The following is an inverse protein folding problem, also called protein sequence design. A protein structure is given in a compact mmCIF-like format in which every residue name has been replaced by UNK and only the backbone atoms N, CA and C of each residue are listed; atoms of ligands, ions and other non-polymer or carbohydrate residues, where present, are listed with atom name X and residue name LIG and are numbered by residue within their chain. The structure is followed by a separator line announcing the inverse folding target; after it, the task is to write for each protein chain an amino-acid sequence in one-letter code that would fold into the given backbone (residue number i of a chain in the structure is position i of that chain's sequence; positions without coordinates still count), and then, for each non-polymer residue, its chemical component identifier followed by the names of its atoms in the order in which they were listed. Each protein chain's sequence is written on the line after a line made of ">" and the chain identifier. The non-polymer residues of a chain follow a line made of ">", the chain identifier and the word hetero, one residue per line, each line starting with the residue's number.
data_IF_429834792162
#
_entry.id   IF_429834792162
#
_cell.length_a   1.000
_cell.length_b   1.000
_cell.length_c   1.000
_cell.angle_alpha   90.00
_cell.angle_beta   90.00
_cell.angle_gamma   90.00
#
_symmetry.space_group_name_H-M   'P 1'
#
loop_
_entity.id
_entity.type
_entity.pdbx_description
1 polymer ?
#
# COMPACT_ATOMS: atom_id res chain seq x y z
N UNK A 1 6.98 31.04 -15.35
CA UNK A 1 6.19 30.31 -15.59
C UNK A 1 6.06 28.92 -14.15
N UNK A 2 4.97 28.89 -13.13
CA UNK A 2 5.15 28.20 -12.61
C UNK A 2 5.02 26.48 -13.11
N UNK A 3 5.63 25.57 -13.46
CA UNK A 3 4.91 23.90 -14.43
C UNK A 3 4.32 23.54 -13.09
N UNK A 4 3.35 23.26 -12.99
CA UNK A 4 2.30 22.16 -12.77
C UNK A 4 2.58 21.22 -12.87
N UNK A 5 3.28 19.96 -12.23
CA UNK A 5 3.47 18.46 -12.43
C UNK A 5 2.83 17.72 -11.69
N UNK A 6 2.57 16.64 -11.91
CA UNK A 6 1.45 15.37 -11.35
C UNK A 6 2.48 14.19 -10.88
N UNK A 7 2.96 13.86 -10.15
CA UNK A 7 3.50 12.72 -9.30
C UNK A 7 2.77 11.45 -9.59
N UNK A 8 2.66 10.60 -10.21
CA UNK A 8 2.03 9.61 -10.70
C UNK A 8 2.65 8.25 -9.75
N UNK A 9 1.91 7.70 -8.93
CA UNK A 9 2.58 5.87 -8.68
C UNK A 9 1.20 5.19 -8.99
N UNK A 10 2.02 3.59 -8.96
CA UNK A 10 1.06 2.02 -8.47
C UNK A 10 1.32 2.21 -7.22
N UNK A 11 -0.12 2.22 -6.56
CA UNK A 11 -0.75 1.92 -5.56
C UNK A 11 -0.32 0.42 -5.16
N UNK A 12 -0.20 -0.98 -5.82
CA UNK A 12 0.25 -1.76 -6.09
C UNK A 12 1.28 -2.35 -5.49
N UNK A 13 2.08 -1.19 -6.04
CA UNK A 13 3.42 -1.17 -5.86
C UNK A 13 4.18 -1.03 -4.63
N UNK A 14 3.68 0.43 -4.20
CA UNK A 14 3.47 0.58 -2.55
C UNK A 14 3.39 -0.32 -1.62
N UNK A 15 1.87 -1.32 -1.99
CA UNK A 15 1.16 -2.42 -0.95
C UNK A 15 2.21 -3.13 -0.66
N UNK A 16 2.69 -3.81 -2.03
CA UNK A 16 3.79 -4.91 -1.93
C UNK A 16 4.86 -4.72 -1.24
N UNK A 17 5.66 -3.38 -1.28
CA UNK A 17 6.51 -3.21 -0.66
C UNK A 17 6.54 -2.77 1.20
N UNK A 18 4.90 -2.36 1.40
CA UNK A 18 4.49 -1.75 2.55
C UNK A 18 4.24 -3.37 3.25
N UNK A 19 3.84 -4.43 2.47
CA UNK A 19 3.41 -5.86 2.86
C UNK A 19 5.20 -6.77 3.24
N UNK A 20 5.87 -6.71 2.58
CA UNK A 20 6.92 -7.08 3.03
C UNK A 20 8.45 -6.17 3.41
N UNK A 21 7.87 -5.31 4.41
CA UNK A 21 8.25 -4.44 5.16
C UNK A 21 8.75 -4.78 6.26
N UNK A 22 9.61 -4.07 7.41
CA UNK A 22 9.61 -4.31 9.09
C UNK A 22 8.58 -3.89 9.29
N UNK A 23 7.77 -2.33 8.95
CA UNK A 23 6.52 -2.13 9.27
C UNK A 23 5.56 -2.99 9.34
N UNK A 24 5.27 -3.73 8.38
CA UNK A 24 4.23 -4.46 8.41
C UNK A 24 4.38 -5.58 9.18
N UNK A 25 5.55 -6.10 9.44
CA UNK A 25 6.36 -7.63 10.02
C UNK A 25 5.86 -7.24 11.85
N UNK A 26 6.12 -5.58 12.05
CA UNK A 26 5.99 -5.36 13.21
C UNK A 26 4.43 -5.26 14.10
N UNK A 27 3.68 -4.53 12.75
CA UNK A 27 2.36 -4.44 13.01
C UNK A 27 1.27 -5.62 13.14
N UNK A 28 2.02 -6.87 12.46
CA UNK A 28 1.50 -8.30 12.47
C UNK A 28 1.71 -8.77 13.89
N UNK A 29 3.51 -8.65 14.40
CA UNK A 29 3.66 -9.12 15.33
C UNK A 29 3.06 -8.58 16.47
N UNK A 30 2.66 -7.73 16.50
CA UNK A 30 1.54 -6.75 17.56
C UNK A 30 0.08 -7.58 17.98
N UNK A 31 -0.62 -7.37 16.68
CA UNK A 31 -1.48 -8.42 16.82
C UNK A 31 -1.98 -9.63 16.96
N UNK A 32 -0.62 -10.87 17.01
CA UNK A 32 -0.32 -11.85 16.76
C UNK A 32 -0.40 -12.13 18.61
N UNK A 33 0.93 -11.00 18.92
CA UNK A 33 0.75 -11.22 20.22
C UNK A 33 -0.16 -11.09 21.21
N UNK A 34 -0.70 -9.94 20.61
CA UNK A 34 -2.45 -9.66 21.48
C UNK A 34 -3.32 -10.65 21.77
N UNK A 35 -3.46 -11.32 20.16
CA UNK A 35 -4.38 -12.40 20.64
C UNK A 35 -3.72 -13.89 21.37
N UNK A 36 -2.86 -13.95 21.14
CA UNK A 36 -2.21 -15.33 22.24
C UNK A 36 -2.57 -14.81 23.74
N UNK A 37 -2.23 -13.24 23.71
CA UNK A 37 -2.45 -12.99 25.05
C UNK A 37 -3.99 -13.28 25.66
N UNK A 38 -4.49 -12.92 24.96
CA UNK A 38 -6.17 -12.93 25.43
C UNK A 38 -7.14 -14.75 25.35
N UNK A 39 -6.17 -14.98 24.41
CA UNK A 39 -6.47 -16.38 24.10
C UNK A 39 -6.18 -16.91 25.31
N UNK A 40 -5.00 -17.03 25.87
CA UNK A 40 -4.41 -17.39 27.46
C UNK A 40 -5.46 -17.15 28.20
N UNK A 41 -5.77 -15.71 28.29
CA UNK A 41 -6.68 -15.09 29.12
C UNK A 41 -7.86 -16.16 29.55
N UNK A 42 -8.42 -16.65 28.07
CA UNK A 42 -9.50 -16.83 28.11
C UNK A 42 -10.80 -15.97 27.69
N UNK A 43 -10.44 -14.48 27.37
CA UNK A 43 -10.63 -13.23 26.71
C UNK A 43 -11.47 -13.28 25.73
N UNK A 44 -12.81 -14.47 25.53
CA UNK A 44 -13.12 -14.80 24.16
C UNK A 44 -13.81 -13.51 23.18
N UNK A 45 -14.00 -12.83 23.86
CA UNK A 45 -14.84 -11.17 23.39
C UNK A 45 -14.03 -10.36 22.23
N UNK A 46 -12.29 -10.59 23.01
CA UNK A 46 -11.08 -9.54 22.89
C UNK A 46 -10.59 -10.75 21.70
N UNK A 47 -10.60 -11.82 21.54
CA UNK A 47 -10.04 -12.94 20.61
C UNK A 47 -10.68 -12.91 19.41
N UNK A 48 -12.23 -12.53 19.60
CA UNK A 48 -13.34 -12.37 18.23
C UNK A 48 -13.00 -11.02 17.66
N UNK A 49 -12.64 -9.85 18.07
CA UNK A 49 -12.43 -8.61 18.15
C UNK A 49 -11.24 -8.65 16.80
N UNK A 50 -9.97 -9.45 17.88
CA UNK A 50 -8.34 -9.74 16.87
C UNK A 50 -8.57 -10.46 15.53
N UNK A 51 -9.24 -11.44 15.25
CA UNK A 51 -9.53 -12.56 14.61
C UNK A 51 -10.84 -11.54 13.21
N UNK A 52 -11.28 -10.74 13.75
CA UNK A 52 -12.24 -9.74 12.64
C UNK A 52 -11.14 -8.87 12.00
N UNK A 53 -10.30 -8.70 13.09
CA UNK A 53 -9.15 -7.67 12.22
C UNK A 53 -8.08 -8.03 11.48
N UNK A 54 -7.79 -9.10 12.12
CA UNK A 54 -6.83 -10.15 11.04
C UNK A 54 -7.35 -10.31 9.68
N UNK A 55 -8.64 -11.08 9.49
CA UNK A 55 -9.42 -10.99 8.26
C UNK A 55 -9.66 -9.72 7.81
N UNK A 56 -10.00 -8.77 7.77
CA UNK A 56 -9.72 -7.40 7.40
C UNK A 56 -8.84 -6.94 7.09
N UNK A 57 -7.55 -6.60 7.74
CA UNK A 57 -6.34 -6.99 7.19
C UNK A 57 -6.07 -7.63 6.07
N UNK A 58 -6.00 -8.50 6.11
CA UNK A 58 -5.85 -9.56 4.76
C UNK A 58 -6.76 -9.45 3.73
N UNK A 59 -7.72 -8.89 3.73
CA UNK A 59 -9.13 -8.64 2.64
C UNK A 59 -8.45 -7.31 2.22
N UNK A 60 -8.40 -6.36 2.94
CA UNK A 60 -7.63 -5.29 2.50
C UNK A 60 -6.10 -4.92 1.62
N UNK A 61 -5.30 -5.86 2.28
CA UNK A 61 -4.19 -6.43 1.93
C UNK A 61 -4.12 -6.68 0.24
N UNK A 62 -5.04 -7.86 0.12
CA UNK A 62 -5.23 -8.29 -1.39
C UNK A 62 -5.91 -7.35 -2.12
N UNK A 63 -6.90 -6.01 -1.99
CA UNK A 63 -7.65 -5.34 -2.42
C UNK A 63 -6.33 -4.42 -2.90
N UNK A 64 -5.45 -3.96 -2.21
CA UNK A 64 -4.11 -3.02 -2.01
C UNK A 64 -3.25 -3.48 -2.94
N UNK A 65 -3.13 -4.80 -2.81
CA UNK A 65 -1.40 -5.57 -4.05
C UNK A 65 -2.39 -5.82 -5.27
N UNK A 66 -3.63 -6.73 -5.26
CA UNK A 66 -4.10 -6.99 -6.74
C UNK A 66 -4.94 -6.53 -7.40
N UNK A 67 -5.36 -4.98 -6.80
CA UNK A 67 -6.25 -4.59 -7.33
C UNK A 67 -6.09 -2.94 -7.01
N UNK A 68 -7.37 -2.08 -7.31
CA UNK A 68 -6.80 -1.12 -7.06
C UNK A 68 -7.09 -0.25 -5.59
N UNK A 69 -7.56 -0.83 -4.72
CA UNK A 69 -7.55 -0.67 -3.50
C UNK A 69 -6.64 0.66 -2.54
N UNK A 70 -7.35 1.80 -2.31
CA UNK A 70 -6.56 2.93 -1.64
C UNK A 70 -5.12 2.49 -0.35
N UNK A 71 -4.51 2.77 -0.91
CA UNK A 71 -3.00 3.01 0.20
C UNK A 71 -3.02 4.32 1.12
N UNK A 72 -3.82 4.67 1.30
CA UNK A 72 -3.66 5.88 1.91
C UNK A 72 -3.31 5.75 3.45
N UNK A 73 -3.68 4.94 3.85
CA UNK A 73 -3.01 3.78 5.32
C UNK A 73 -1.99 3.55 5.12
N UNK A 74 -0.99 2.98 4.35
CA UNK A 74 -0.12 3.02 3.73
C UNK A 74 0.73 4.07 4.34
N UNK A 75 0.42 5.10 3.00
CA UNK A 75 1.18 6.36 3.02
C UNK A 75 1.09 7.56 4.08
N UNK A 76 0.47 7.32 4.85
CA UNK A 76 0.40 8.20 6.47
C UNK A 76 1.32 7.03 7.11
N UNK A 77 1.86 6.18 6.64
CA UNK A 77 2.86 6.01 7.48
C UNK A 77 4.63 6.53 7.31
N UNK A 78 4.19 6.98 5.86
CA UNK A 78 5.37 8.00 5.32
C UNK A 78 5.59 8.79 5.01
N UNK A 79 4.33 10.02 5.77
CA UNK A 79 3.94 11.17 5.32
C UNK A 79 4.88 12.36 5.35
N UNK A 80 5.71 11.92 6.62
CA UNK A 80 6.65 13.06 6.36
C UNK A 80 7.65 13.21 5.77
N UNK A 81 7.67 11.79 4.63
CA UNK A 81 8.97 11.46 3.70
C UNK A 81 8.14 12.49 2.23
N UNK A 82 6.92 12.22 2.50
CA UNK A 82 6.07 12.81 1.31
C UNK A 82 6.70 14.16 0.35
N UNK A 83 6.81 15.47 1.24
CA UNK A 83 6.94 16.80 0.81
C UNK A 83 8.58 16.38 0.38
N UNK A 84 9.64 15.97 0.78
CA UNK A 84 10.98 15.57 0.48
C UNK A 84 10.89 14.54 -1.16
N UNK A 85 10.08 14.03 -1.15
CA UNK A 85 9.75 13.06 -2.45
C UNK A 85 9.13 14.39 -3.91
N UNK A 86 8.43 14.79 -3.28
CA UNK A 86 7.41 15.81 -3.95
C UNK A 86 8.69 16.81 -4.57
N UNK A 87 9.46 17.52 -3.94
CA UNK A 87 10.27 18.25 -3.63
C UNK A 87 11.42 18.00 -5.01
N UNK A 88 12.12 16.52 -4.08
CA UNK A 88 13.14 15.92 -5.72
C UNK A 88 12.65 15.54 -6.81
N UNK A 89 10.81 15.60 -6.66
CA UNK A 89 11.05 14.91 -7.76
C UNK A 89 10.19 15.98 -8.63
N UNK A 90 10.05 17.32 -7.82
CA UNK A 90 9.21 18.09 -8.42
C UNK A 90 8.25 18.23 -8.79
N UNK A 91 7.55 17.33 -8.06
CA UNK A 91 5.91 17.44 -8.64
C UNK A 91 5.37 18.36 -7.47
N UNK A 92 3.65 18.96 -7.79
CA UNK A 92 3.17 19.69 -6.86
C UNK A 92 1.95 18.55 -6.42
N UNK A 93 1.47 17.63 -7.06
CA UNK A 93 0.45 16.75 -6.23
C UNK A 93 1.38 14.89 -6.35
N UNK A 94 1.09 14.23 -5.47
CA UNK A 94 1.03 12.58 -5.80
C UNK A 94 -0.15 12.42 -5.60
N UNK A 95 -0.33 11.03 -6.49
CA UNK A 95 -1.51 10.90 -6.60
C UNK A 95 -1.56 9.14 -7.40
N UNK A 96 -2.33 8.01 -6.62
CA UNK A 96 -2.16 6.95 -7.33
C UNK A 96 -2.93 6.91 -9.13
N UNK A 97 -1.91 6.41 -10.01
CA UNK A 97 -2.12 6.31 -11.18
C UNK A 97 -4.18 6.13 -11.53
N UNK A 98 -4.47 4.86 -10.26
CA UNK A 98 -6.17 4.61 -10.63
C UNK A 98 -6.77 5.36 -10.39
N UNK A 99 -6.25 6.19 -9.92
CA UNK A 99 -7.58 7.67 -8.70
C UNK A 99 -7.85 8.52 -10.24
N UNK A 100 -6.63 8.97 -11.56
CA UNK A 100 -6.68 9.13 -11.93
C UNK A 100 -8.35 9.11 -13.20
N UNK A 101 -8.87 9.80 -13.14
CA UNK A 101 -10.18 9.44 -14.03
C UNK A 101 -9.92 10.76 -15.05
N UNK A 102 -9.42 11.82 -15.35
CA UNK A 102 -9.07 12.26 -16.16
C UNK A 102 -7.71 13.35 -16.13
N UNK A 103 -6.92 13.41 -17.33
CA UNK A 103 -5.86 14.23 -17.44
C UNK A 103 -6.04 14.57 -19.20
N UNK A 104 -5.23 16.27 -18.67
CA UNK A 104 -4.66 16.50 -20.26
C UNK A 104 -4.11 16.44 -20.73
N UNK A 105 -3.57 16.20 -22.15
CA UNK A 105 -2.18 15.86 -22.62
C UNK A 105 -1.10 16.58 -22.46
N UNK A 106 -1.41 17.58 -22.08
CA UNK A 106 -0.39 18.99 -21.93
C UNK A 106 0.31 18.92 -20.29
N UNK A 107 -0.28 18.09 -19.33
CA UNK A 107 0.27 17.89 -18.24
C UNK A 107 1.20 16.92 -18.39
N UNK A 108 2.30 18.05 -17.77
CA UNK A 108 3.74 16.84 -17.31
C UNK A 108 3.47 15.62 -16.21
N UNK A 109 3.82 14.61 -16.35
CA UNK A 109 3.64 13.31 -15.33
C UNK A 109 5.17 12.84 -14.95
N UNK A 110 5.06 12.40 -13.60
CA UNK A 110 6.21 12.24 -13.23
C UNK A 110 6.03 10.58 -12.28
N UNK A 111 7.05 9.70 -12.70
CA UNK A 111 6.22 8.09 -11.89
C UNK A 111 7.11 8.21 -10.79
N UNK A 112 6.59 8.41 -9.44
CA UNK A 112 6.99 8.94 -8.49
C UNK A 112 7.30 7.56 -7.61
N UNK A 113 6.56 6.31 -8.39
CA UNK A 113 6.38 5.09 -7.57
C UNK A 113 7.92 4.18 -6.89
N UNK A 114 9.10 4.31 -7.84
CA UNK A 114 10.10 3.99 -7.01
C UNK A 114 10.46 4.57 -5.56
N UNK A 115 10.27 5.83 -5.46
CA UNK A 115 10.40 7.27 -4.31
C UNK A 115 9.78 6.86 -3.48
N UNK A 116 8.80 5.81 -3.47
CA UNK A 116 7.58 5.73 -2.48
C UNK A 116 8.33 4.38 -1.84
N UNK A 117 8.36 3.65 -2.71
CA UNK A 117 8.47 2.01 -2.55
C UNK A 117 10.28 2.22 -1.57
N UNK A 118 11.14 3.10 -1.86
CA UNK A 118 12.21 3.00 -1.23
C UNK A 118 11.97 3.00 0.38
N UNK A 119 10.50 3.78 0.84
CA UNK A 119 10.39 4.10 1.98
C UNK A 119 10.77 2.88 3.15
N UNK A 120 9.94 1.95 2.10
CA UNK A 120 9.40 0.69 2.87
C UNK A 120 10.81 -0.12 3.05
N UNK A 121 11.96 -0.27 2.34
CA UNK A 121 13.11 -0.92 2.18
C UNK A 121 12.83 -2.56 2.15
N UNK A 122 12.12 -2.83 0.77
CA UNK A 122 12.06 -3.71 0.55
C UNK A 122 12.95 -4.68 -0.25
N UNK A 123 12.79 -5.93 -0.13
CA UNK A 123 14.04 -6.86 -0.23
C UNK A 123 13.66 -7.26 -1.62
N UNK A 124 14.63 -7.80 -2.50
CA UNK A 124 14.84 -8.42 -4.13
C UNK A 124 13.46 -9.16 -4.55
N UNK A 125 13.31 -9.95 -4.07
CA UNK A 125 11.68 -10.82 -4.18
C UNK A 125 10.85 -10.10 -4.30
N UNK A 126 10.57 -8.54 -3.56
CA UNK A 126 9.26 -7.76 -3.10
C UNK A 126 9.66 -7.08 -4.57
N UNK A 127 11.02 -6.44 -4.90
CA UNK A 127 11.24 -5.36 -6.05
C UNK A 127 10.37 -6.48 -7.08
N UNK A 128 10.85 -7.92 -7.39
CA UNK A 128 10.52 -8.56 -8.28
C UNK A 128 9.50 -8.84 -8.40
N UNK A 129 8.23 -8.88 -7.87
CA UNK A 129 6.85 -8.63 -7.72
C UNK A 129 5.83 -7.58 -8.05
N UNK A 130 6.85 -6.71 -7.70
CA UNK A 130 6.47 -5.29 -8.13
C UNK A 130 6.94 -4.73 -9.78
N UNK A 131 8.19 -5.79 -10.12
CA UNK A 131 8.01 -5.31 -11.44
C UNK A 131 7.24 -6.28 -12.37
N UNK A 132 6.74 -7.70 -11.98
CA UNK A 132 6.44 -8.41 -12.54
C UNK A 132 4.71 -7.96 -12.79
N UNK A 133 4.13 -7.37 -11.17
CA UNK A 133 3.26 -6.79 -11.37
C UNK A 133 2.72 -5.48 -12.31
N UNK A 134 3.76 -4.65 -13.28
CA UNK A 134 3.44 -3.56 -13.54
C UNK A 134 2.85 -3.74 -15.16
N UNK A 135 2.65 -4.53 -15.28
CA UNK A 135 2.14 -4.79 -16.84
C UNK A 135 0.69 -5.70 -16.76
N UNK A 136 0.31 -6.03 -15.57
CA UNK A 136 -0.32 -6.70 -15.27
C UNK A 136 -1.98 -5.57 -14.77
N UNK A 137 -3.13 -6.24 -15.53
CA UNK A 137 -4.44 -5.62 -15.45
C UNK A 137 -4.58 -5.48 -13.66
N UNK A 138 -4.66 -4.53 -13.12
CA UNK A 138 -5.30 -5.07 -11.46
C UNK A 138 -6.97 -5.73 -11.90
N UNK A 139 -7.10 -6.74 -10.94
CA UNK A 139 -8.01 -7.31 -10.72
C UNK A 139 -9.45 -6.51 -10.46
N UNK A 140 -10.45 -6.56 -10.74
CA UNK A 140 -11.28 -5.50 -10.52
C UNK A 140 -12.00 -5.75 -9.09
N UNK A 141 -12.08 -4.14 -7.97
CA UNK A 141 -12.48 -4.27 -6.71
C UNK A 141 -12.84 -5.64 -6.05
N UNK A 142 -14.45 -5.15 -6.88
CA UNK A 142 -15.01 -6.24 -6.48
C UNK A 142 -14.91 -7.68 -6.68
N UNK A 143 -13.85 -8.32 -7.60
CA UNK A 143 -13.49 -9.40 -7.56
C UNK A 143 -12.66 -10.10 -6.48
N UNK A 144 -12.21 -9.70 -5.96
CA UNK A 144 -11.45 -9.67 -4.84
C UNK A 144 -11.92 -10.55 -3.43
N UNK A 145 -12.07 -11.64 -3.26
CA UNK A 145 -12.49 -12.46 -2.39
C UNK A 145 -11.72 -13.01 -1.49
N UNK A 146 -12.46 -13.60 -0.29
CA UNK A 146 -11.81 -14.13 0.80
C UNK A 146 -10.96 -14.84 0.56
N UNK A 147 -11.03 -15.41 -0.54
CA UNK A 147 -10.13 -16.94 -1.09
C UNK A 147 -9.38 -16.84 -1.73
N UNK A 148 -8.12 -15.79 -1.53
CA UNK A 148 -6.96 -16.25 -2.69
C UNK A 148 -5.91 -16.80 -1.09
N UNK A 149 -5.79 -18.30 -1.58
CA UNK A 149 -4.68 -18.87 -0.54
C UNK A 149 -3.61 -18.84 -1.34
#
# INVERSE_FOLDING_TARGET
>A
MTTFRIGLFDSRAVAIAYGNSGLFSQHLSSLTAAYNEDKGASNEERVKEIEAKLQALQHLAHQQAFSTGSVANILEKIKDALPAIAEETGVSIIVSKWEVAHRDSSLEVVDVTSHLVKQFNPGEQALKWIEDGRNQVPIPIEEITFDID
#
